data_IF_729820497868
#
_entry.id   IF_729820497868
#
_cell.length_a   1.000
_cell.length_b   1.000
_cell.length_c   1.000
_cell.angle_alpha   90.00
_cell.angle_beta   90.00
_cell.angle_gamma   90.00
#
_symmetry.space_group_name_H-M   'P 1'
#
loop_
_entity.id
_entity.type
_entity.pdbx_description
1 polymer ?
#
# COMPACT_ATOMS: atom_id res chain seq x y z
N UNK A 1 -67.53 -30.29 22.29
CA UNK A 1 -67.28 -31.61 22.12
C UNK A 1 -67.04 -31.60 20.73
N UNK A 2 -66.29 -33.18 20.38
CA UNK A 2 -65.16 -33.56 21.15
C UNK A 2 -63.63 -33.34 21.23
N UNK A 3 -62.86 -33.58 22.24
CA UNK A 3 -61.98 -35.03 22.72
C UNK A 3 -61.12 -35.27 21.68
N UNK A 4 -59.81 -35.34 21.36
CA UNK A 4 -58.75 -36.27 21.07
C UNK A 4 -57.45 -36.08 22.10
N UNK A 5 -57.02 -36.94 22.69
CA UNK A 5 -56.09 -37.43 24.04
C UNK A 5 -54.48 -37.37 23.13
N UNK A 6 -53.59 -37.37 24.15
CA UNK A 6 -51.97 -38.53 23.56
C UNK A 6 -50.99 -37.43 22.80
N UNK A 7 -49.92 -37.59 23.57
CA UNK A 7 -48.95 -38.09 24.15
C UNK A 7 -47.63 -37.81 24.22
N UNK A 8 -47.26 -38.08 25.73
CA UNK A 8 -46.16 -37.24 26.50
C UNK A 8 -44.99 -38.02 25.71
N UNK A 9 -44.03 -37.50 25.55
CA UNK A 9 -42.24 -37.93 25.50
C UNK A 9 -41.11 -37.17 25.90
N UNK A 10 -41.01 -37.70 27.14
CA UNK A 10 -39.77 -36.53 27.98
C UNK A 10 -38.62 -37.08 26.79
N UNK A 11 -37.60 -35.82 26.68
CA UNK A 11 -36.32 -36.45 26.52
C UNK A 11 -34.99 -35.05 27.38
N UNK A 12 -34.92 -36.47 28.47
CA UNK A 12 -33.54 -35.88 28.59
C UNK A 12 -32.17 -35.66 28.05
N UNK A 13 -31.67 -34.51 27.90
CA UNK A 13 -30.31 -34.20 27.72
C UNK A 13 -29.80 -33.76 28.70
N UNK A 14 -28.88 -34.26 29.38
CA UNK A 14 -27.53 -33.87 29.80
C UNK A 14 -26.56 -32.83 29.58
N UNK A 15 -26.48 -31.44 30.55
CA UNK A 15 -25.55 -30.90 29.86
C UNK A 15 -24.42 -30.99 30.65
N UNK A 16 -23.18 -31.36 30.19
CA UNK A 16 -21.74 -31.79 30.77
C UNK A 16 -21.40 -29.69 30.61
N UNK A 17 -20.95 -29.28 31.69
CA UNK A 17 -20.09 -27.95 31.45
C UNK A 17 -18.58 -28.76 32.17
N UNK A 18 -17.56 -28.94 31.04
CA UNK A 18 -16.32 -28.19 31.23
C UNK A 18 -16.27 -26.78 31.75
N UNK A 19 -15.54 -26.21 32.30
CA UNK A 19 -15.01 -25.20 32.94
C UNK A 19 -13.41 -25.07 32.23
N UNK A 20 -13.04 -24.53 31.52
CA UNK A 20 -12.05 -23.80 31.21
C UNK A 20 -11.83 -22.39 32.29
N UNK A 21 -11.15 -22.25 33.07
CA UNK A 21 -10.28 -21.21 33.46
C UNK A 21 -9.49 -20.83 33.08
N UNK A 22 -9.72 -19.65 32.07
CA UNK A 22 -9.04 -18.68 30.98
C UNK A 22 -8.67 -17.26 32.42
N UNK A 23 -7.53 -17.23 32.76
CA UNK A 23 -6.93 -16.16 33.05
C UNK A 23 -7.17 -14.87 32.41
N UNK A 24 -7.88 -14.21 32.08
CA UNK A 24 -8.14 -12.95 31.18
C UNK A 24 -7.08 -11.99 32.29
N UNK A 25 -5.91 -11.93 31.94
CA UNK A 25 -5.52 -10.47 32.68
C UNK A 25 -6.09 -9.49 32.37
N UNK A 26 -6.53 -8.64 33.09
CA UNK A 26 -7.35 -7.15 33.28
C UNK A 26 -7.17 -6.48 32.56
N UNK A 27 -7.23 -5.79 31.40
CA UNK A 27 -6.72 -5.12 30.14
C UNK A 27 -6.79 -3.62 31.10
N UNK A 28 -4.87 -2.84 31.06
CA UNK A 28 -5.20 -1.37 31.65
C UNK A 28 -6.56 -0.47 31.51
N UNK A 29 -7.14 -0.17 32.26
CA UNK A 29 -8.38 1.21 32.20
C UNK A 29 -7.94 2.42 32.34
N UNK A 30 -7.55 2.74 30.83
CA UNK A 30 -7.15 4.26 30.80
C UNK A 30 -8.32 5.11 30.48
N UNK A 31 -8.59 5.92 30.62
CA UNK A 31 -9.61 7.05 30.26
C UNK A 31 -9.73 8.09 29.28
N UNK A 32 -10.78 8.33 28.60
CA UNK A 32 -10.65 9.17 27.49
C UNK A 32 -9.99 10.85 27.86
N UNK A 33 -9.06 11.35 27.40
CA UNK A 33 -8.45 12.57 27.91
C UNK A 33 -7.13 11.97 28.42
N UNK A 34 -6.93 10.47 29.06
CA UNK A 34 -5.38 10.02 29.79
C UNK A 34 -4.47 10.21 29.02
N UNK A 35 -3.20 11.29 29.54
CA UNK A 35 -1.94 10.81 28.66
C UNK A 35 -1.53 9.68 28.79
N UNK A 36 -1.07 8.52 27.74
CA UNK A 36 0.04 7.15 27.90
C UNK A 36 0.72 7.50 27.14
N UNK A 37 1.62 6.32 27.30
CA UNK A 37 2.65 6.22 26.55
C UNK A 37 2.58 5.38 25.03
N UNK A 38 3.02 5.68 23.81
CA UNK A 38 2.66 4.83 22.45
C UNK A 38 4.06 4.46 21.96
N UNK A 39 4.52 3.32 21.70
CA UNK A 39 5.64 2.41 20.95
C UNK A 39 5.60 3.25 19.45
N UNK A 40 6.46 4.18 18.75
CA UNK A 40 6.73 4.74 17.64
C UNK A 40 7.58 3.80 16.82
N UNK A 41 6.83 3.32 15.70
CA UNK A 41 7.27 2.60 14.70
C UNK A 41 8.91 2.56 13.91
N UNK A 42 9.60 3.23 14.78
CA UNK A 42 10.94 3.53 14.25
C UNK A 42 11.88 2.81 15.11
N UNK A 43 13.22 2.47 14.43
CA UNK A 43 14.02 1.61 15.44
C UNK A 43 15.60 2.61 15.77
N UNK A 44 16.09 3.16 17.17
CA UNK A 44 15.70 2.18 18.16
C UNK A 44 14.52 2.75 18.45
N UNK A 45 13.33 1.60 19.08
CA UNK A 45 12.43 1.73 19.72
C UNK A 45 12.45 3.24 20.62
N UNK A 46 11.06 3.59 20.19
CA UNK A 46 10.95 5.18 20.96
C UNK A 46 9.43 4.88 21.84
N UNK A 47 9.45 5.65 22.64
CA UNK A 47 7.98 5.73 23.11
C UNK A 47 7.76 7.30 23.01
N UNK A 48 6.25 7.89 22.83
CA UNK A 48 5.78 8.85 22.77
C UNK A 48 4.77 9.05 23.25
N UNK A 49 4.34 10.59 23.99
CA UNK A 49 3.59 11.01 24.71
C UNK A 49 2.33 11.20 23.88
N UNK A 50 1.04 10.52 24.07
CA UNK A 50 -0.08 10.71 23.22
C UNK A 50 -0.88 10.51 24.34
N UNK A 51 -2.95 11.12 24.19
CA UNK A 51 -3.94 11.59 24.14
C UNK A 51 -4.62 9.72 23.91
N UNK A 52 -5.04 9.28 25.23
CA UNK A 52 -5.62 8.18 24.91
C UNK A 52 -7.49 8.94 24.49
N UNK A 53 -8.18 8.60 23.54
CA UNK A 53 -9.43 9.19 23.18
C UNK A 53 -10.39 8.22 23.76
N UNK A 54 -10.23 7.32 23.68
CA UNK A 54 -11.64 5.85 24.11
C UNK A 54 -10.75 4.79 22.99
N UNK A 55 -11.90 4.24 22.95
CA UNK A 55 -11.79 2.35 22.63
C UNK A 55 -12.45 2.32 21.18
N UNK A 56 -12.31 1.42 20.53
CA UNK A 56 -13.32 1.23 19.30
C UNK A 56 -14.40 0.40 19.83
N UNK A 57 -15.63 0.13 18.66
CA UNK A 57 -16.53 -0.14 18.79
C UNK A 57 -16.46 -1.66 19.19
N UNK A 58 -16.83 -1.93 20.47
CA UNK A 58 -16.09 -3.11 20.83
C UNK A 58 -14.96 -3.40 21.88
N UNK A 59 -14.69 -2.11 22.13
CA UNK A 59 -13.23 -2.28 23.27
C UNK A 59 -11.80 -2.90 22.32
N UNK A 60 -11.72 -3.29 21.72
CA UNK A 60 -10.73 -4.58 20.91
C UNK A 60 -9.59 -3.07 20.79
N UNK A 61 -9.42 -2.04 20.61
CA UNK A 61 -8.53 -1.80 20.39
C UNK A 61 -8.27 0.18 21.22
N UNK A 62 -7.24 0.47 21.64
CA UNK A 62 -7.14 2.16 22.15
C UNK A 62 -7.67 2.97 20.69
N UNK A 63 -7.57 4.11 20.96
CA UNK A 63 -8.03 5.52 19.87
C UNK A 63 -7.15 6.26 20.35
N UNK A 64 -5.81 6.27 20.17
CA UNK A 64 -5.12 7.18 20.72
C UNK A 64 -4.77 8.60 19.55
N UNK A 65 -4.32 10.21 20.31
CA UNK A 65 -3.77 11.01 19.69
C UNK A 65 -2.71 11.86 19.71
N UNK A 66 -1.50 11.45 18.98
CA UNK A 66 -0.80 12.11 18.62
C UNK A 66 -0.50 13.68 18.86
N UNK A 67 0.74 14.66 19.58
CA UNK A 67 0.56 15.96 19.28
C UNK A 67 0.04 16.62 17.97
N UNK A 68 -0.04 17.79 18.09
CA UNK A 68 -0.10 18.08 16.76
C UNK A 68 1.52 18.34 16.43
N UNK A 69 1.22 18.29 14.94
CA UNK A 69 2.54 19.00 14.34
C UNK A 69 1.88 19.30 12.87
N UNK A 70 2.77 19.68 11.76
CA UNK A 70 2.92 20.73 10.56
C UNK A 70 2.02 19.75 9.75
N UNK A 71 1.36 19.30 10.19
CA UNK A 71 -0.03 18.32 8.95
C UNK A 71 -0.84 18.43 9.72
N UNK A 72 -0.97 18.24 11.22
CA UNK A 72 -2.40 17.99 11.94
C UNK A 72 -2.36 19.15 12.94
N UNK A 73 -3.01 19.99 13.03
CA UNK A 73 -3.50 21.40 14.25
C UNK A 73 -3.63 20.80 15.55
N UNK A 74 -4.48 19.65 15.15
CA UNK A 74 -5.31 18.83 16.32
C UNK A 74 -4.59 17.93 16.84
N UNK A 75 -3.55 17.26 15.95
CA UNK A 75 -2.66 15.99 16.00
C UNK A 75 -3.63 14.82 15.26
N UNK A 76 -2.62 13.70 15.25
CA UNK A 76 -3.37 12.78 14.56
C UNK A 76 -3.72 11.30 15.36
N UNK A 77 -5.38 11.30 14.93
CA UNK A 77 -5.74 10.26 15.69
C UNK A 77 -5.94 8.92 14.66
N UNK A 78 -5.73 8.03 15.65
CA UNK A 78 -5.55 6.13 15.31
C UNK A 78 -6.03 4.90 15.88
N UNK A 79 -6.48 3.95 15.42
CA UNK A 79 -6.54 3.22 16.48
C UNK A 79 -4.64 2.42 16.56
N UNK A 80 -4.23 2.07 17.93
CA UNK A 80 -3.39 1.18 17.87
C UNK A 80 -3.51 0.26 18.42
N UNK A 81 -2.28 -0.91 18.95
CA UNK A 81 -2.40 -2.37 19.46
C UNK A 81 -2.23 -1.95 21.30
N UNK A 82 -3.13 -2.87 22.09
CA UNK A 82 -3.06 -2.46 23.55
C UNK A 82 -1.62 -2.69 23.64
N UNK A 83 -0.70 -3.38 23.24
CA UNK A 83 1.16 -3.47 23.67
C UNK A 83 1.14 -2.49 22.95
N UNK A 84 1.39 -1.81 22.17
CA UNK A 84 1.92 -0.38 21.64
C UNK A 84 1.04 0.69 22.27
N UNK A 85 0.83 0.62 23.69
CA UNK A 85 0.39 1.68 24.52
C UNK A 85 0.76 1.21 26.54
N UNK A 86 1.27 2.15 26.77
CA UNK A 86 1.42 1.59 28.18
C UNK A 86 1.46 3.24 29.32
N UNK A 87 1.14 3.03 30.45
CA UNK A 87 0.90 3.99 31.49
C UNK A 87 1.98 5.24 31.69
N UNK A 88 1.79 6.34 31.07
CA UNK A 88 3.04 7.23 31.36
C UNK A 88 4.35 7.43 32.65
N UNK A 89 5.17 6.89 31.86
CA UNK A 89 6.35 6.85 32.82
C UNK A 89 6.71 5.13 33.15
N UNK A 90 6.18 4.23 32.74
CA UNK A 90 6.19 2.93 32.88
C UNK A 90 7.58 2.75 31.78
N UNK A 91 8.50 2.62 33.17
CA UNK A 91 9.99 2.40 33.19
C UNK A 91 10.09 0.57 32.18
N UNK A 92 10.97 0.53 31.22
CA UNK A 92 11.56 -0.69 30.48
C UNK A 92 11.57 -1.73 31.09
N UNK A 93 10.14 -2.74 31.37
CA UNK A 93 10.64 -4.10 31.67
C UNK A 93 12.30 -4.82 31.24
N UNK A 94 13.04 -4.67 32.00
CA UNK A 94 14.32 -5.38 31.35
C UNK A 94 13.94 -6.83 30.73
N UNK A 95 14.58 -6.12 29.16
CA UNK A 95 14.14 -7.59 28.37
C UNK A 95 14.62 -9.02 29.00
N UNK A 96 13.78 -10.41 28.64
CA UNK A 96 14.35 -11.16 29.59
C UNK A 96 16.16 -11.51 28.78
N UNK A 97 16.72 -12.18 29.64
CA UNK A 97 17.92 -12.61 28.83
C UNK A 97 17.88 -13.68 27.92
N UNK A 98 19.01 -14.09 26.55
CA UNK A 98 18.76 -14.75 26.21
C UNK A 98 18.90 -15.85 26.33
N UNK A 99 17.88 -16.66 26.72
CA UNK A 99 18.55 -18.10 27.23
C UNK A 99 18.36 -19.12 25.92
N UNK A 100 20.10 -19.99 26.39
CA UNK A 100 20.60 -20.34 25.57
C UNK A 100 19.96 -21.05 24.47
N UNK A 101 20.80 -21.48 23.61
CA UNK A 101 20.51 -22.65 22.24
C UNK A 101 20.30 -24.46 22.98
N UNK A 102 19.11 -24.24 22.42
CA UNK A 102 18.29 -25.82 22.26
C UNK A 102 18.99 -26.46 20.74
N UNK A 103 19.79 -26.80 21.13
CA UNK A 103 20.10 -27.97 19.40
C UNK A 103 18.75 -28.41 19.03
N UNK A 104 18.76 -28.34 17.64
CA UNK A 104 17.78 -29.00 17.23
C UNK A 104 18.71 -30.38 16.00
N UNK A 105 18.43 -31.49 16.74
CA UNK A 105 19.00 -32.45 15.87
C UNK A 105 17.96 -32.91 14.73
N UNK A 106 19.55 -33.44 13.73
CA UNK A 106 18.86 -33.39 12.28
C UNK A 106 17.87 -34.84 11.97
N UNK A 107 16.79 -34.81 11.22
CA UNK A 107 16.14 -35.97 11.01
C UNK A 107 16.33 -35.80 9.25
N UNK A 108 16.89 -37.10 9.20
CA UNK A 108 16.62 -37.63 8.03
C UNK A 108 15.98 -38.82 7.53
N UNK A 109 15.17 -38.04 6.12
CA UNK A 109 14.70 -39.44 5.60
C UNK A 109 13.54 -38.76 4.62
N UNK A 110 13.88 -39.62 3.59
CA UNK A 110 12.46 -39.70 2.36
C UNK A 110 11.98 -38.67 1.41
N UNK A 111 12.48 -38.57 0.94
CA UNK A 111 12.26 -39.08 -0.83
C UNK A 111 10.88 -39.06 -1.75
N UNK A 112 10.65 -38.49 -2.57
CA UNK A 112 9.75 -39.25 -3.81
C UNK A 112 8.14 -38.58 -3.86
N UNK A 113 7.68 -37.85 -4.85
CA UNK A 113 7.16 -37.40 -5.57
C UNK A 113 6.27 -36.15 -5.73
N UNK A 114 7.12 -35.57 -6.51
CA UNK A 114 5.83 -34.32 -7.19
C UNK A 114 6.14 -34.53 -8.56
N UNK A 115 4.43 -34.33 -9.63
CA UNK A 115 4.40 -34.25 -10.53
C UNK A 115 4.96 -33.05 -11.54
N UNK A 116 5.23 -33.46 -12.53
CA UNK A 116 6.32 -32.21 -13.60
C UNK A 116 5.30 -31.35 -13.62
N UNK A 117 5.07 -30.36 -13.87
CA UNK A 117 4.71 -28.63 -14.03
C UNK A 117 5.27 -28.71 -15.66
N UNK A 118 4.26 -28.50 -16.36
CA UNK A 118 4.61 -28.46 -18.08
C UNK A 118 5.54 -26.69 -18.19
N UNK A 119 6.60 -27.13 -18.66
CA UNK A 119 7.48 -26.24 -19.35
C UNK A 119 6.67 -25.28 -19.71
N UNK A 120 6.53 -23.84 -20.01
CA UNK A 120 6.24 -22.92 -21.05
C UNK A 120 7.30 -22.81 -21.93
N UNK A 121 6.55 -22.75 -23.07
CA UNK A 121 7.29 -22.59 -24.38
C UNK A 121 8.01 -21.07 -24.58
N UNK A 122 9.27 -21.46 -25.09
CA UNK A 122 9.72 -19.74 -25.36
C UNK A 122 9.38 -19.09 -26.28
N UNK A 123 8.47 -18.51 -26.15
CA UNK A 123 8.32 -17.53 -27.15
C UNK A 123 9.83 -16.64 -27.91
N UNK A 124 9.78 -17.45 -29.67
CA UNK A 124 10.64 -16.68 -29.77
C UNK A 124 10.87 -15.46 -30.30
N UNK A 125 12.25 -14.94 -30.67
CA UNK A 125 12.96 -13.53 -30.79
C UNK A 125 12.29 -12.47 -30.65
N UNK A 126 13.29 -11.94 -29.65
CA UNK A 126 14.48 -10.50 -29.84
C UNK A 126 15.66 -11.21 -29.83
N UNK A 127 16.07 -10.08 -31.10
CA UNK A 127 17.31 -9.91 -31.35
C UNK A 127 18.20 -9.57 -30.83
N UNK A 128 19.34 -10.27 -29.98
CA UNK A 128 20.06 -9.26 -29.69
C UNK A 128 20.98 -8.36 -30.14
N UNK A 129 20.62 -6.78 -30.51
CA UNK A 129 21.67 -6.17 -30.79
C UNK A 129 22.42 -4.91 -29.95
N UNK A 130 23.35 -4.55 -29.82
CA UNK A 130 24.08 -3.61 -29.05
C UNK A 130 23.00 -2.48 -29.00
N UNK A 131 22.79 -2.08 -27.37
CA UNK A 131 22.17 -0.90 -26.83
C UNK A 131 22.93 0.54 -27.89
N UNK A 132 22.01 0.82 -28.82
CA UNK A 132 22.36 1.97 -29.65
C UNK A 132 21.58 2.96 -28.69
N UNK A 133 21.95 3.94 -29.10
CA UNK A 133 20.84 5.33 -28.71
C UNK A 133 19.95 4.46 -30.20
N UNK A 134 18.75 4.57 -29.79
CA UNK A 134 17.83 4.06 -31.15
C UNK A 134 16.74 3.50 -30.63
N UNK A 135 16.57 2.95 -29.56
CA UNK A 135 15.24 1.76 -28.44
C UNK A 135 14.47 2.92 -28.43
N UNK A 136 13.42 3.23 -29.19
CA UNK A 136 12.36 4.42 -28.62
C UNK A 136 11.35 3.14 -28.19
N UNK A 137 11.30 1.99 -27.66
CA UNK A 137 10.48 1.24 -27.27
C UNK A 137 10.41 1.12 -25.97
N UNK A 138 8.87 0.12 -25.56
CA UNK A 138 8.31 -0.07 -24.10
C UNK A 138 9.87 -0.96 -23.46
N UNK A 139 10.33 -0.81 -22.42
CA UNK A 139 11.58 -1.66 -21.69
C UNK A 139 10.65 -2.60 -21.19
N UNK A 140 11.27 -4.10 -21.59
CA UNK A 140 10.45 -5.55 -21.06
C UNK A 140 11.91 -6.09 -20.16
N UNK A 141 10.95 -6.89 -19.26
CA UNK A 141 12.09 -7.99 -18.31
C UNK A 141 14.01 -7.93 -18.74
N UNK A 142 13.87 -8.16 -20.07
CA UNK A 142 15.32 -8.50 -20.07
C UNK A 142 16.57 -7.19 -20.52
N UNK A 143 15.50 -6.69 -21.13
CA UNK A 143 16.46 -5.19 -21.48
C UNK A 143 16.88 -4.40 -19.98
N UNK A 144 16.09 -4.31 -18.93
CA UNK A 144 16.28 -4.35 -17.34
C UNK A 144 17.10 -5.40 -16.90
N UNK A 145 17.15 -6.58 -16.94
CA UNK A 145 17.75 -7.31 -16.23
C UNK A 145 19.37 -6.81 -16.96
N UNK A 146 19.92 -7.13 -18.33
CA UNK A 146 20.92 -6.94 -19.48
C UNK A 146 21.38 -5.38 -18.59
N UNK A 147 20.88 -4.12 -18.57
CA UNK A 147 20.68 -2.72 -18.01
C UNK A 147 21.84 -3.33 -16.56
N UNK A 148 20.75 -4.18 -15.75
CA UNK A 148 21.52 -3.94 -14.74
C UNK A 148 22.78 -4.75 -14.41
N UNK A 149 23.00 -6.02 -15.30
CA UNK A 149 23.66 -7.11 -14.76
C UNK A 149 25.06 -6.52 -15.82
N UNK A 150 25.03 -5.73 -16.77
CA UNK A 150 26.15 -5.27 -17.11
C UNK A 150 26.73 -3.58 -16.68
N UNK A 151 25.73 -2.95 -16.10
CA UNK A 151 26.56 -2.04 -15.23
C UNK A 151 27.09 -2.50 -13.94
N UNK A 152 26.18 -3.63 -13.12
CA UNK A 152 27.30 -3.82 -11.71
C UNK A 152 27.79 -4.73 -11.59
N UNK A 153 28.09 -5.16 -12.69
CA UNK A 153 29.32 -6.43 -12.97
C UNK A 153 29.05 -8.04 -12.07
N UNK A 154 30.20 -8.42 -11.49
CA UNK A 154 30.19 -9.96 -10.71
C UNK A 154 29.55 -9.56 -8.93
N UNK A 155 30.01 -8.70 -8.70
CA UNK A 155 29.49 -8.39 -7.66
C UNK A 155 29.11 -7.12 -7.04
N UNK A 156 27.49 -7.03 -7.61
CA UNK A 156 26.59 -6.35 -7.64
C UNK A 156 26.43 -5.33 -6.43
N UNK A 157 26.23 -5.98 -5.09
CA UNK A 157 26.42 -5.36 -3.86
C UNK A 157 27.70 -4.86 -3.24
N UNK A 158 28.81 -4.90 -3.86
CA UNK A 158 29.74 -3.90 -3.56
C UNK A 158 30.27 -3.08 -4.92
N UNK A 159 29.46 -2.92 -5.68
CA UNK A 159 29.99 -1.90 -6.95
C UNK A 159 29.68 -0.34 -6.09
N UNK A 160 30.15 0.72 -5.85
CA UNK A 160 30.05 1.84 -5.70
C UNK A 160 29.31 2.49 -6.46
N UNK A 161 28.89 2.19 -7.72
CA UNK A 161 27.38 3.26 -8.20
C UNK A 161 26.21 2.48 -7.78
N UNK A 162 26.25 2.06 -7.32
CA UNK A 162 24.73 0.53 -7.62
C UNK A 162 23.90 1.57 -7.05
N UNK A 163 23.77 2.51 -6.42
CA UNK A 163 22.87 3.32 -6.32
C UNK A 163 21.87 4.50 -7.44
N UNK A 164 23.41 4.58 -7.45
CA UNK A 164 23.85 5.46 -9.20
C UNK A 164 23.07 4.51 -10.23
N UNK A 165 23.41 4.00 -10.30
CA UNK A 165 23.00 2.83 -11.49
C UNK A 165 21.52 2.83 -11.65
N UNK A 166 21.15 1.84 -9.77
CA UNK A 166 19.33 2.32 -10.11
C UNK A 166 18.57 3.50 -10.33
N UNK A 167 18.80 4.54 -10.04
CA UNK A 167 18.65 6.03 -10.34
C UNK A 167 18.60 5.91 -12.08
N UNK A 168 19.87 5.69 -12.84
CA UNK A 168 19.57 5.81 -13.93
C UNK A 168 18.76 5.07 -14.33
N UNK A 169 18.19 3.80 -13.80
CA UNK A 169 17.65 3.12 -14.48
C UNK A 169 15.96 3.37 -14.49
N UNK A 170 15.99 3.84 -13.39
CA UNK A 170 14.25 4.48 -12.25
C UNK A 170 14.51 5.41 -13.88
N UNK A 171 15.11 6.54 -14.05
CA UNK A 171 14.75 7.46 -15.45
C UNK A 171 14.52 7.02 -16.95
N UNK A 172 14.95 5.98 -16.46
CA UNK A 172 14.89 5.45 -18.17
C UNK A 172 13.15 4.62 -18.66
N UNK A 173 12.99 3.82 -17.44
CA UNK A 173 11.89 3.21 -17.36
C UNK A 173 10.88 4.37 -17.26
N UNK A 174 10.70 5.42 -16.65
CA UNK A 174 10.23 7.02 -16.84
C UNK A 174 9.74 7.31 -17.94
N UNK A 175 10.87 7.49 -18.66
CA UNK A 175 11.16 8.02 -20.31
C UNK A 175 10.10 6.92 -21.24
N UNK A 176 10.79 5.44 -21.11
CA UNK A 176 10.22 4.75 -22.23
C UNK A 176 8.90 4.12 -21.74
N UNK A 177 8.63 4.08 -20.12
CA UNK A 177 7.62 2.71 -19.74
C UNK A 177 8.11 1.21 -20.33
N UNK A 178 7.00 0.28 -19.82
CA UNK A 178 7.12 -0.94 -19.15
C UNK A 178 6.37 -1.63 -20.67
N UNK A 179 6.74 -2.52 -21.25
CA UNK A 179 5.76 -3.72 -21.92
C UNK A 179 5.17 -4.69 -20.81
N UNK A 180 5.20 -5.18 -19.25
CA UNK A 180 5.01 -5.84 -18.31
C UNK A 180 4.28 -5.17 -17.19
N UNK A 181 3.35 -5.60 -16.41
CA UNK A 181 3.18 -5.20 -14.90
C UNK A 181 3.82 -6.09 -13.94
N UNK A 182 5.02 -4.60 -13.49
CA UNK A 182 5.31 -5.48 -12.28
C UNK A 182 4.83 -6.07 -11.18
N UNK A 183 4.67 -7.10 -10.73
CA UNK A 183 3.86 -7.26 -9.53
C UNK A 183 5.15 -7.75 -8.46
N UNK A 184 5.31 -7.75 -6.93
CA UNK A 184 6.09 -7.96 -6.35
C UNK A 184 6.38 -9.21 -5.68
N UNK A 185 5.59 -10.13 -6.54
CA UNK A 185 5.51 -11.80 -5.92
C UNK A 185 6.76 -12.30 -6.37
N UNK A 186 7.15 -13.56 -6.21
CA UNK A 186 8.30 -14.10 -6.54
C UNK A 186 8.08 -14.92 -8.17
N UNK A 187 8.67 -14.36 -8.81
CA UNK A 187 9.00 -14.73 -9.74
C UNK A 187 10.33 -14.74 -10.64
N UNK A 188 10.52 -15.18 -11.75
CA UNK A 188 11.95 -15.50 -11.97
C UNK A 188 12.78 -13.82 -12.40
N UNK A 189 11.99 -12.93 -12.82
CA UNK A 189 12.32 -11.52 -12.46
C UNK A 189 12.06 -11.08 -11.27
N UNK A 190 11.25 -11.57 -10.53
CA UNK A 190 11.94 -10.46 -8.86
C UNK A 190 12.81 -11.33 -8.72
N UNK A 191 13.23 -12.44 -8.44
CA UNK A 191 13.95 -13.00 -7.64
C UNK A 191 15.70 -12.63 -8.17
N UNK A 192 15.81 -11.97 -9.98
CA UNK A 192 16.44 -11.69 -10.29
C UNK A 192 16.90 -10.51 -10.15
N UNK A 193 16.01 -9.63 -9.56
CA UNK A 193 16.23 -8.40 -9.21
C UNK A 193 16.53 -8.08 -7.80
N UNK A 194 16.15 -8.92 -7.27
CA UNK A 194 16.76 -9.16 -5.72
C UNK A 194 18.13 -9.78 -5.71
N UNK A 195 18.94 -10.50 -6.38
CA UNK A 195 20.10 -10.72 -6.63
C UNK A 195 20.66 -10.12 -6.90
N UNK A 196 20.66 -9.14 -8.05
CA UNK A 196 21.51 -7.69 -8.41
C UNK A 196 20.96 -6.95 -7.33
N UNK A 197 20.42 -6.97 -6.10
CA UNK A 197 20.28 -5.61 -4.94
C UNK A 197 19.48 -4.80 -5.49
N UNK A 198 18.64 -4.71 -6.88
CA UNK A 198 17.42 -4.02 -7.22
C UNK A 198 16.18 -3.76 -6.67
N UNK A 199 15.70 -4.43 -5.91
CA UNK A 199 14.78 -5.10 -5.20
C UNK A 199 14.20 -3.78 -3.81
N UNK A 200 14.71 -2.12 -4.53
CA UNK A 200 14.50 -1.27 -3.23
C UNK A 200 13.32 0.00 -4.01
N UNK A 201 13.24 0.65 -3.08
CA UNK A 201 12.49 1.55 -3.34
C UNK A 201 12.58 2.40 -5.02
N UNK A 202 13.94 2.56 -5.01
CA UNK A 202 14.34 3.65 -6.34
C UNK A 202 13.90 2.92 -7.82
N UNK A 203 13.79 1.23 -7.52
CA UNK A 203 13.19 0.51 -8.27
C UNK A 203 11.88 0.50 -8.61
N UNK A 204 11.89 0.14 -7.11
CA UNK A 204 10.09 -0.10 -7.23
C UNK A 204 9.13 0.35 -7.09
N UNK A 205 9.30 1.33 -6.85
CA UNK A 205 7.74 2.23 -7.47
C UNK A 205 8.28 2.58 -8.82
N UNK A 206 9.33 3.00 -9.52
CA UNK A 206 8.97 2.89 -11.23
C UNK A 206 8.31 1.72 -11.86
N UNK A 207 9.14 0.41 -11.22
CA UNK A 207 8.53 -0.67 -11.85
C UNK A 207 7.27 -0.72 -11.64
N UNK A 208 6.29 -0.62 -10.76
CA UNK A 208 4.83 -0.54 -10.64
C UNK A 208 4.23 0.48 -11.18
N UNK A 209 4.79 1.41 -11.35
CA UNK A 209 4.09 2.66 -11.76
C UNK A 209 4.41 3.09 -13.37
N UNK A 210 4.96 2.38 -13.82
CA UNK A 210 5.36 3.13 -15.36
C UNK A 210 4.73 1.87 -16.52
N UNK A 211 3.82 1.10 -16.42
CA UNK A 211 3.12 -0.04 -17.44
C UNK A 211 2.65 0.49 -18.69
N UNK A 212 3.10 0.14 -19.58
CA UNK A 212 2.59 1.46 -21.36
C UNK A 212 3.52 2.32 -21.39
N UNK A 213 2.84 2.78 -22.76
CA UNK A 213 4.26 4.09 -23.08
C UNK A 213 3.77 5.08 -22.15
N UNK A 214 4.74 6.24 -21.86
CA UNK A 214 4.64 7.13 -20.96
C UNK A 214 3.40 7.79 -21.04
N UNK A 215 2.67 8.62 -20.22
CA UNK A 215 1.11 9.32 -20.58
C UNK A 215 1.60 10.71 -21.34
N UNK A 216 0.84 11.07 -22.45
CA UNK A 216 0.85 12.55 -22.64
C UNK A 216 -0.49 13.37 -21.59
N UNK A 217 -0.07 14.60 -21.69
CA UNK A 217 -1.32 15.20 -21.46
C UNK A 217 -2.55 15.53 -21.65
N UNK A 218 -2.36 15.28 -22.81
CA UNK A 218 -3.68 15.24 -23.83
C UNK A 218 -4.74 14.05 -23.52
N UNK A 219 -3.81 13.32 -23.42
CA UNK A 219 -4.99 11.76 -22.50
C UNK A 219 -5.59 11.83 -21.92
N UNK A 220 -4.88 12.50 -20.28
CA UNK A 220 -5.38 13.37 -19.30
C UNK A 220 -6.68 14.39 -19.56
N UNK A 221 -7.42 14.52 -20.53
CA UNK A 221 -8.08 15.78 -21.07
C UNK A 221 -9.42 15.09 -21.27
N UNK A 222 -10.61 15.94 -20.50
CA UNK A 222 -12.03 15.29 -20.77
C UNK A 222 -12.38 15.29 -19.47
N UNK A 223 -13.57 14.46 -19.02
CA UNK A 223 -14.42 14.26 -18.18
C UNK A 223 -13.84 12.83 -17.21
N UNK A 224 -13.85 13.12 -16.06
CA UNK A 224 -13.72 12.25 -15.39
C UNK A 224 -14.76 11.86 -13.97
N UNK A 225 -14.80 10.62 -13.64
CA UNK A 225 -15.84 10.00 -12.58
C UNK A 225 -15.10 9.80 -11.30
N UNK A 226 -15.35 10.43 -10.30
CA UNK A 226 -14.57 10.53 -9.12
C UNK A 226 -14.98 9.77 -8.51
N UNK A 227 -14.20 8.93 -7.79
CA UNK A 227 -14.41 8.00 -6.60
C UNK A 227 -13.09 8.09 -6.01
N UNK A 228 -13.07 7.50 -4.43
CA UNK A 228 -12.06 7.40 -3.49
C UNK A 228 -12.24 6.21 -3.33
N UNK A 229 -10.58 5.41 -3.49
CA UNK A 229 -10.72 3.94 -2.77
C UNK A 229 -9.81 4.13 -1.67
N UNK A 230 -10.41 4.12 -0.50
CA UNK A 230 -9.62 4.38 0.59
C UNK A 230 -8.44 2.90 0.91
N UNK A 231 -7.56 2.92 1.46
CA UNK A 231 -6.71 1.58 1.50
C UNK A 231 -7.90 0.90 2.60
N UNK A 232 -7.68 -0.59 2.23
CA UNK A 232 -8.49 -1.76 3.04
C UNK A 232 -7.93 -1.30 4.37
N UNK A 233 -8.77 -1.36 5.21
CA UNK A 233 -8.78 -1.28 6.78
C UNK A 233 -8.70 -2.83 7.45
N UNK A 234 -7.50 -3.43 7.41
CA UNK A 234 -8.08 -3.97 8.58
C UNK A 234 -8.54 -3.92 9.73
N UNK A 235 -9.95 -4.41 10.05
CA UNK A 235 -10.73 -4.21 11.24
C UNK A 235 -11.10 -5.63 11.74
N UNK A 236 -10.68 -6.11 13.06
CA UNK A 236 -10.97 -7.10 13.77
C UNK A 236 -12.12 -7.52 14.76
N UNK A 237 -12.85 -8.03 14.45
CA UNK A 237 -14.02 -8.53 14.96
C UNK A 237 -14.27 -9.96 15.36
N UNK A 238 -14.09 -9.41 17.33
CA UNK A 238 -13.48 -10.97 17.53
C UNK A 238 -12.18 -11.43 17.21
N UNK A 239 -12.06 -12.99 17.18
CA UNK A 239 -10.92 -13.48 17.16
C UNK A 239 -10.78 -13.50 15.01
N UNK A 240 -11.70 -12.94 14.64
CA UNK A 240 -11.64 -12.78 13.32
C UNK A 240 -10.93 -11.52 12.67
N UNK A 241 -9.88 -11.27 12.23
CA UNK A 241 -9.34 -10.14 11.09
C UNK A 241 -9.78 -9.96 9.86
N UNK A 242 -11.26 -8.92 10.02
CA UNK A 242 -11.55 -8.41 8.83
C UNK A 242 -10.82 -7.55 7.40
N UNK A 243 -10.84 -8.04 6.66
CA UNK A 243 -9.75 -6.56 5.43
C UNK A 243 -11.43 -6.05 5.15
N UNK A 244 -11.69 -5.00 5.98
CA UNK A 244 -12.77 -3.93 5.63
C UNK A 244 -12.44 -3.81 4.16
N UNK A 245 -12.51 -4.41 3.37
CA UNK A 245 -12.21 -3.60 1.61
C UNK A 245 -12.42 -2.28 1.13
N UNK A 246 -11.59 -1.72 0.46
CA UNK A 246 -11.82 -0.70 0.00
C UNK A 246 -13.07 0.04 -0.13
N UNK A 247 -13.93 1.00 0.57
CA UNK A 247 -15.13 1.76 0.64
C UNK A 247 -14.52 2.75 -0.60
N UNK A 248 -14.76 1.93 -2.02
CA UNK A 248 -15.00 2.79 -3.01
C UNK A 248 -16.16 3.66 -3.00
N UNK A 249 -16.04 4.81 -2.73
CA UNK A 249 -17.22 5.90 -2.33
C UNK A 249 -17.41 6.12 -3.97
N UNK A 250 -17.61 5.53 -4.80
CA UNK A 250 -18.46 6.10 -6.62
C UNK A 250 -19.20 7.45 -6.02
N UNK A 251 -19.01 7.89 -7.27
CA UNK A 251 -19.82 9.12 -7.34
C UNK A 251 -19.56 10.69 -7.00
N UNK A 252 -18.16 10.81 -6.06
CA UNK A 252 -17.91 11.57 -5.52
C UNK A 252 -17.79 13.13 -6.50
N UNK A 253 -18.09 13.13 -7.12
CA UNK A 253 -18.21 13.92 -8.49
C UNK A 253 -17.94 13.58 -9.66
N UNK A 254 -17.41 14.90 -10.50
CA UNK A 254 -16.71 14.66 -11.99
C UNK A 254 -15.27 15.95 -11.70
N UNK A 255 -14.78 15.43 -12.71
CA UNK A 255 -13.30 16.69 -12.69
C UNK A 255 -13.21 16.50 -14.40
N UNK A 256 -13.37 17.73 -14.83
CA UNK A 256 -13.21 17.77 -15.91
C UNK A 256 -11.84 18.92 -16.50
N UNK A 257 -10.91 18.56 -17.20
CA UNK A 257 -9.62 18.90 -17.24
C UNK A 257 -9.97 19.27 -19.10
N UNK A 258 -9.66 20.46 -19.47
CA UNK A 258 -9.83 20.91 -20.81
C UNK A 258 -8.22 21.38 -20.98
N UNK A 259 -7.96 21.46 -22.54
CA UNK A 259 -6.99 21.44 -23.07
C UNK A 259 -6.11 23.06 -23.04
N UNK A 260 -7.41 24.26 -22.48
CA UNK A 260 -6.90 25.40 -22.42
C UNK A 260 -6.13 25.71 -20.96
N UNK A 261 -6.29 24.52 -20.31
CA UNK A 261 -5.47 25.19 -18.84
C UNK A 261 -6.49 25.41 -18.11
N UNK A 262 -7.76 25.31 -18.19
CA UNK A 262 -8.76 25.11 -17.42
C UNK A 262 -9.12 23.84 -16.88
N UNK A 263 -10.25 23.58 -15.64
CA UNK A 263 -11.08 22.99 -15.02
C UNK A 263 -12.43 22.77 -14.38
N UNK A 264 -12.78 21.66 -14.71
CA UNK A 264 -13.74 21.92 -13.31
C UNK A 264 -14.16 20.93 -12.36
N UNK A 265 -14.19 20.98 -11.00
CA UNK A 265 -13.82 19.82 -10.11
C UNK A 265 -15.77 20.05 -9.31
N UNK A 266 -16.75 19.44 -9.99
CA UNK A 266 -17.98 19.10 -9.55
C UNK A 266 -18.03 18.56 -8.52
N UNK A 267 -18.20 18.42 -6.92
CA UNK A 267 -17.64 17.64 -5.85
C UNK A 267 -19.86 17.39 -6.09
N UNK A 268 -19.70 16.28 -5.16
CA UNK A 268 -21.48 15.37 -4.73
C UNK A 268 -21.48 15.78 -3.30
N UNK A 269 -20.82 16.29 -3.03
CA UNK A 269 -20.79 16.73 -1.15
C UNK A 269 -19.82 18.19 -0.78
N UNK A 270 -19.74 19.12 -2.10
CA UNK A 270 -19.08 19.55 -1.53
C UNK A 270 -19.09 20.97 -2.57
N UNK A 271 -18.84 22.84 -2.16
CA UNK A 271 -19.09 23.41 -3.46
C UNK A 271 -18.14 22.84 -4.57
N UNK A 272 -18.69 23.01 -5.92
CA UNK A 272 -18.35 22.70 -7.16
C UNK A 272 -16.73 23.94 -7.06
N UNK A 273 -15.42 23.81 -7.65
CA UNK A 273 -14.92 24.44 -7.78
C UNK A 273 -13.93 24.07 -8.82
N UNK A 274 -13.14 25.47 -9.69
CA UNK A 274 -12.97 25.93 -11.07
C UNK A 274 -12.10 26.86 -11.12
N UNK A 275 -10.76 26.19 -11.57
CA UNK A 275 -9.77 27.12 -11.71
C UNK A 275 -8.58 26.85 -12.99
N UNK A 276 -7.52 27.07 -12.83
CA UNK A 276 -6.57 26.51 -13.98
C UNK A 276 -5.51 25.16 -13.53
N UNK A 277 -5.13 24.81 -14.66
CA UNK A 277 -4.07 23.65 -14.29
C UNK A 277 -2.87 24.40 -15.31
N UNK A 278 -1.64 23.70 -14.86
CA UNK A 278 -0.44 23.76 -15.31
C UNK A 278 0.00 22.24 -15.76
N UNK A 279 1.44 22.14 -16.13
CA UNK A 279 1.94 21.36 -16.18
C UNK A 279 2.34 20.91 -14.62
N UNK A 280 2.67 19.48 -14.50
CA UNK A 280 3.22 19.43 -13.62
C UNK A 280 5.20 18.79 -13.99
N UNK A 281 5.90 19.27 -13.29
CA UNK A 281 7.29 19.32 -13.22
C UNK A 281 7.58 17.94 -12.63
N UNK A 282 8.82 17.72 -13.41
CA UNK A 282 9.55 16.08 -12.96
C UNK A 282 9.78 15.81 -11.83
N UNK A 283 9.65 16.74 -10.93
CA UNK A 283 10.16 16.54 -9.16
C UNK A 283 8.42 16.49 -8.89
N UNK A 284 7.31 16.94 -9.20
CA UNK A 284 5.86 16.27 -9.28
C UNK A 284 5.79 15.24 -8.98
N UNK A 285 6.12 14.87 -10.30
CA UNK A 285 5.97 13.36 -10.75
C UNK A 285 6.41 12.47 -10.43
N UNK A 286 7.32 12.66 -9.76
CA UNK A 286 8.29 11.82 -8.19
C UNK A 286 8.69 10.48 -9.18
N UNK A 287 8.33 8.90 -9.36
CA UNK A 287 8.12 7.56 -9.73
C UNK A 287 7.52 7.50 -11.10
N UNK A 288 6.29 8.26 -11.42
CA UNK A 288 5.61 8.50 -12.43
C UNK A 288 6.24 9.09 -13.62
N UNK A 289 6.35 8.16 -14.65
CA UNK A 289 6.69 8.63 -16.20
C UNK A 289 5.80 9.41 -16.41
N UNK A 290 6.03 9.85 -18.00
CA UNK A 290 5.34 10.82 -18.58
C UNK A 290 5.03 12.13 -17.96
N UNK A 291 3.75 12.54 -18.44
CA UNK A 291 3.11 13.99 -18.57
C UNK A 291 1.63 13.43 -17.01
N UNK A 292 1.74 15.18 -16.40
CA UNK A 292 0.92 15.25 -15.09
C UNK A 292 0.50 16.56 -15.42
N UNK A 293 -0.58 16.94 -14.74
CA UNK A 293 -1.37 18.03 -14.55
C UNK A 293 -1.20 18.82 -13.26
N UNK A 294 -1.23 20.09 -12.74
CA UNK A 294 -1.05 20.24 -11.39
C UNK A 294 -2.25 21.44 -11.37
N UNK A 295 -3.39 20.55 -10.92
CA UNK A 295 -4.80 22.01 -10.22
C UNK A 295 -4.38 22.87 -9.62
N UNK A 296 -4.47 24.21 -9.67
CA UNK A 296 -4.10 25.17 -8.62
C UNK A 296 -5.07 25.61 -7.90
N UNK A 297 -5.14 25.60 -6.68
CA UNK A 297 -5.76 25.95 -5.89
C UNK A 297 -7.47 25.66 -6.10
N UNK A 298 -7.11 24.26 -6.26
CA UNK A 298 -8.78 23.02 -6.48
C UNK A 298 -9.19 23.24 -5.15
N UNK A 299 -9.83 21.56 -4.69
CA UNK A 299 -10.60 21.57 -3.97
C UNK A 299 -9.68 21.87 -2.25
N UNK A 300 -10.66 22.33 -1.40
CA UNK A 300 -9.83 23.14 -0.21
C UNK A 300 -8.43 24.41 -0.16
N UNK A 301 -8.73 24.48 -1.09
CA UNK A 301 -7.76 25.67 -1.55
C UNK A 301 -6.23 25.08 -1.74
N UNK A 302 -5.89 23.57 -2.06
CA UNK A 302 -4.72 23.07 -2.35
C UNK A 302 -4.60 23.00 -3.52
N UNK A 303 -2.94 22.79 -4.21
CA UNK A 303 -2.69 21.91 -5.27
C UNK A 303 -2.83 20.75 -5.39
N UNK A 304 -3.14 20.32 -6.66
CA UNK A 304 -3.35 18.43 -6.71
C UNK A 304 -2.91 18.73 -8.22
N UNK A 305 -2.50 17.32 -7.80
CA UNK A 305 -1.68 16.04 -9.01
C UNK A 305 -2.71 15.44 -9.80
N UNK A 306 -3.06 15.35 -10.86
CA UNK A 306 -3.50 14.26 -11.72
C UNK A 306 -2.63 13.34 -12.49
N UNK A 307 -2.39 12.13 -12.49
CA UNK A 307 -1.65 11.63 -13.17
C UNK A 307 -2.61 9.96 -14.10
N UNK A 308 -1.72 9.74 -14.92
CA UNK A 308 -2.72 8.36 -15.01
C UNK A 308 -2.17 7.41 -14.33
N UNK A 309 -3.52 6.48 -13.54
CA UNK A 309 -3.41 5.43 -12.82
C UNK A 309 -2.86 4.08 -13.50
N UNK A 310 -1.67 3.40 -13.42
CA UNK A 310 -1.22 2.45 -14.02
C UNK A 310 -1.06 1.18 -13.08
N UNK A 311 -1.21 1.52 -12.16
CA UNK A 311 -1.70 0.39 -10.78
C UNK A 311 -2.90 -0.38 -10.67
N UNK A 312 -4.24 0.15 -11.17
CA UNK A 312 -5.59 -0.39 -11.05
C UNK A 312 -5.41 -1.20 -12.11
N UNK A 313 -5.54 -2.27 -11.54
CA UNK A 313 -5.95 -3.73 -12.62
C UNK A 313 -7.27 -3.68 -13.20
N UNK A 314 -7.94 -2.72 -12.73
CA UNK A 314 -9.91 -2.70 -13.71
C UNK A 314 -9.50 -2.07 -14.54
N UNK A 315 -10.41 -3.08 -15.64
CA UNK A 315 -10.59 -2.84 -17.36
C UNK A 315 -11.08 -0.71 -16.93
N UNK A 316 -10.69 -0.46 -18.04
CA UNK A 316 -10.75 0.90 -18.06
C UNK A 316 -9.78 2.69 -18.31
N UNK A 317 -9.89 3.38 -18.40
CA UNK A 317 -8.88 4.45 -18.19
C UNK A 317 -8.89 4.88 -16.76
N UNK A 318 -8.02 4.89 -16.19
CA UNK A 318 -7.80 5.20 -14.71
C UNK A 318 -7.09 6.69 -14.76
N UNK A 319 -7.16 7.64 -13.53
CA UNK A 319 -6.50 8.53 -13.37
C UNK A 319 -6.38 8.49 -12.01
N UNK A 320 -5.24 9.14 -10.97
CA UNK A 320 -5.27 9.60 -9.89
C UNK A 320 -5.39 11.09 -9.34
N UNK A 321 -6.07 11.50 -8.74
CA UNK A 321 -5.66 12.64 -8.63
C UNK A 321 -5.07 12.90 -7.06
N UNK A 322 -4.45 13.45 -6.76
CA UNK A 322 -3.70 13.32 -5.49
C UNK A 322 -3.53 15.00 -4.72
N UNK A 323 -3.33 15.07 -3.55
CA UNK A 323 -3.06 16.83 -3.07
C UNK A 323 -1.75 16.83 -2.92
N UNK A 324 -1.20 17.72 -3.60
CA UNK A 324 0.26 18.08 -3.45
C UNK A 324 0.52 18.76 -2.29
N UNK A 325 1.69 17.90 -1.49
CA UNK A 325 2.65 18.81 -0.41
C UNK A 325 2.42 17.71 0.74
N UNK A 326 1.04 17.53 0.65
CA UNK A 326 0.19 16.54 2.07
C UNK A 326 0.58 15.14 1.67
N UNK A 327 -0.05 14.59 0.52
CA UNK A 327 0.36 13.53 -0.06
C UNK A 327 -0.97 12.81 0.76
N UNK A 328 -1.95 12.77 1.37
CA UNK A 328 -2.79 11.74 2.36
C UNK A 328 -3.99 11.68 1.95
N UNK A 329 -4.37 12.61 1.11
CA UNK A 329 -5.71 12.37 0.34
C UNK A 329 -5.22 12.60 -1.14
N UNK A 330 -5.94 11.13 -1.85
CA UNK A 330 -6.09 10.49 -2.99
C UNK A 330 -7.55 10.27 -3.32
N UNK A 331 -7.30 10.84 -4.93
CA UNK A 331 -9.21 10.47 -5.50
C UNK A 331 -8.34 9.61 -6.75
N UNK A 332 -10.05 9.11 -7.19
CA UNK A 332 -8.86 8.36 -8.59
C UNK A 332 -10.70 8.32 -9.37
N UNK A 333 -10.07 8.73 -10.71
CA UNK A 333 -10.93 9.21 -11.67
C UNK A 333 -10.88 8.09 -12.68
N UNK A 334 -12.35 7.28 -13.51
CA UNK A 334 -12.93 6.78 -14.53
C UNK A 334 -13.12 7.17 -15.27
N UNK A 335 -13.44 6.86 -16.62
CA UNK A 335 -13.70 7.36 -18.12
C UNK A 335 -14.01 5.82 -18.49
#
# INVERSE_FOLDING_TARGET
>A
MPRFLRTKRATILGLIALGFAATSGAAPTYRPGEMVEFRSSGYPEKWEEVTFIGTTPGGSQPIIRQKPNAFSKEGNQRAASWDEIRPLGSKPAAAPAPGGNRAVRPVAGASANAPRLATPEPSARASGGPVGRGDTGLMNQAEILHFLKSRLGEQPFQNPRREAIKLELAELIKARGLDFVYDATPSAFYNELSRLGANTSELGFPLRENYGPPTRQTWLMGSWQLGKVAPAVYVQKGEWIYRKGDIGVSGLGTLNLDASGTYLWKSATAQSTQGRWRAASKAEMKAQGGEGVVLLKAKSGYDWIVTQDRTTTLKGDWIRVSELGTRQVNEYGQR
#
